data_IF_972868927314
#
_entry.id   IF_972868927314
#
_cell.length_a   1.000
_cell.length_b   1.000
_cell.length_c   1.000
_cell.angle_alpha   90.00
_cell.angle_beta   90.00
_cell.angle_gamma   90.00
#
_symmetry.space_group_name_H-M   'P 1'
#
loop_
_entity.id
_entity.type
_entity.pdbx_description
1 polymer ?
#
# COMPACT_ATOMS: atom_id res chain seq x y z
N UNK A 1 -13.35 2.74 4.08
CA UNK A 1 -13.03 2.63 2.76
C UNK A 1 -12.39 1.30 2.89
N UNK A 2 -13.22 0.15 2.05
CA UNK A 2 -13.10 -1.33 2.56
C UNK A 2 -11.76 -1.66 0.93
N UNK A 3 -11.42 -2.55 1.26
CA UNK A 3 -10.81 -3.24 -0.28
C UNK A 3 -11.76 -3.22 -1.48
N UNK A 4 -13.01 -3.66 -1.80
CA UNK A 4 -13.47 -3.48 -2.79
C UNK A 4 -13.69 -1.88 -3.21
N UNK A 5 -13.41 -0.55 -2.24
CA UNK A 5 -14.22 0.18 -2.76
C UNK A 5 -12.70 0.45 -3.27
N UNK A 6 -11.90 0.61 -2.88
CA UNK A 6 -10.24 0.79 -3.62
C UNK A 6 -10.33 -0.11 -5.41
N UNK A 7 -10.58 -1.24 -5.41
CA UNK A 7 -10.45 -2.19 -6.49
C UNK A 7 -11.24 -1.17 -7.40
N UNK A 8 -12.60 -0.74 -6.97
CA UNK A 8 -13.80 -0.13 -7.70
C UNK A 8 -12.87 0.90 -8.49
N UNK A 9 -12.27 2.21 -7.52
CA UNK A 9 -12.07 3.47 -7.58
C UNK A 9 -10.81 2.59 -9.05
N UNK A 10 -10.09 1.89 -8.93
CA UNK A 10 -8.87 1.25 -9.52
C UNK A 10 -9.06 1.47 -10.87
N UNK A 11 -10.33 0.44 -11.01
CA UNK A 11 -11.18 0.45 -12.34
C UNK A 11 -11.00 1.65 -13.58
N UNK A 12 -11.20 2.51 -12.22
CA UNK A 12 -11.47 3.74 -13.56
C UNK A 12 -10.45 4.53 -13.80
N UNK A 13 -9.05 4.12 -13.01
CA UNK A 13 -8.01 4.61 -13.59
C UNK A 13 -7.55 4.11 -15.15
N UNK A 14 -6.84 4.86 -16.00
CA UNK A 14 -6.31 4.36 -16.98
C UNK A 14 -5.63 3.17 -17.39
N UNK A 15 -5.74 2.21 -17.95
CA UNK A 15 -4.58 0.90 -18.28
C UNK A 15 -3.38 1.13 -18.38
N UNK A 16 -2.94 1.89 -18.87
CA UNK A 16 -1.42 2.75 -18.83
C UNK A 16 -0.97 2.73 -17.36
N UNK A 17 -2.12 2.30 -16.51
CA UNK A 17 -1.37 2.43 -14.68
C UNK A 17 -1.55 0.88 -14.43
N UNK A 18 -2.00 0.18 -14.94
CA UNK A 18 -2.13 -1.54 -14.91
C UNK A 18 -1.15 -1.64 -13.80
N UNK A 19 0.49 -1.42 -14.30
CA UNK A 19 1.83 -1.80 -13.87
C UNK A 19 1.92 -1.11 -12.75
N UNK A 20 1.57 -0.26 -11.98
CA UNK A 20 1.54 0.53 -10.79
C UNK A 20 0.27 0.26 -9.90
N UNK A 21 -0.51 -0.43 -10.48
CA UNK A 21 -1.61 -0.57 -9.14
C UNK A 21 -1.26 -1.91 -8.56
N UNK A 22 -0.46 -2.68 -8.40
CA UNK A 22 -0.20 -4.12 -7.57
C UNK A 22 0.96 -2.87 -6.49
N UNK A 23 1.94 -2.47 -6.77
CA UNK A 23 2.15 -1.90 -5.71
C UNK A 23 1.80 -0.65 -4.99
N UNK A 24 0.66 0.23 -5.74
CA UNK A 24 0.06 1.18 -4.84
C UNK A 24 -1.00 -0.12 -3.90
N UNK A 25 -1.57 -0.86 -3.98
CA UNK A 25 -2.52 -1.36 -3.27
C UNK A 25 -1.75 -2.13 -2.21
N UNK A 26 -0.23 -2.61 -2.14
CA UNK A 26 0.67 -3.07 -1.21
C UNK A 26 1.06 -1.71 -0.23
N UNK A 27 1.30 -0.64 -0.85
CA UNK A 27 2.14 0.70 0.07
C UNK A 27 0.66 1.19 0.96
N UNK A 28 -1.00 0.98 0.15
CA UNK A 28 -1.70 1.12 0.95
C UNK A 28 -1.74 0.34 2.37
N UNK A 29 -1.85 -0.99 1.90
CA UNK A 29 -1.91 -2.19 3.52
C UNK A 29 -0.56 -2.18 3.66
N UNK A 30 0.23 -1.22 4.00
CA UNK A 30 1.49 -0.79 4.84
C UNK A 30 0.72 0.24 5.63
N UNK A 31 0.56 1.99 4.91
CA UNK A 31 0.64 2.57 5.42
C UNK A 31 -1.21 3.14 6.01
N UNK A 32 -2.31 2.06 5.77
CA UNK A 32 -3.47 1.99 6.33
C UNK A 32 -3.45 0.52 7.20
N UNK A 33 -2.56 -0.12 7.46
CA UNK A 33 -2.59 -1.17 8.42
C UNK A 33 -3.69 -1.33 9.98
N UNK A 34 -4.24 -2.57 9.98
CA UNK A 34 -4.60 -2.59 11.19
C UNK A 34 -4.08 -2.63 12.28
N UNK A 35 -3.97 -2.30 13.63
CA UNK A 35 -4.00 -2.48 15.04
C UNK A 35 -4.24 -3.80 15.60
N UNK A 36 -3.88 -4.24 16.67
CA UNK A 36 -4.69 -5.10 17.26
C UNK A 36 -6.23 -5.55 17.51
N UNK A 37 -6.46 -4.24 18.14
CA UNK A 37 -7.80 -3.73 18.68
C UNK A 37 -8.92 -3.62 17.20
N UNK A 38 -8.10 -3.88 15.82
CA UNK A 38 -8.61 -3.70 14.38
C UNK A 38 -8.81 -2.21 14.06
N UNK A 39 -8.30 -1.42 14.78
CA UNK A 39 -8.82 -0.33 14.69
C UNK A 39 -7.22 0.61 13.21
N UNK A 40 -8.06 1.00 12.41
CA UNK A 40 -6.81 1.53 11.31
C UNK A 40 -5.64 2.51 12.02
N UNK A 41 -4.13 2.27 11.67
CA UNK A 41 -3.22 2.86 12.18
C UNK A 41 -3.06 4.09 11.18
N UNK A 42 -2.94 5.65 11.93
CA UNK A 42 -2.16 7.06 11.10
C UNK A 42 -1.54 7.31 10.75
N UNK A 43 -0.50 7.31 10.34
CA UNK A 43 0.40 8.40 10.66
C UNK A 43 2.32 7.39 10.42
N UNK A 44 3.06 8.05 10.64
CA UNK A 44 4.15 7.33 10.85
C UNK A 44 4.70 6.75 12.62
N UNK A 45 5.17 5.42 12.17
CA UNK A 45 5.37 4.68 13.94
C UNK A 45 6.33 5.70 14.48
N UNK A 46 5.98 6.15 16.37
CA UNK A 46 6.04 6.85 16.68
C UNK A 46 7.76 6.01 17.37
N UNK A 47 8.02 4.85 16.66
CA UNK A 47 9.37 4.02 17.57
C UNK A 47 10.71 4.53 16.24
N UNK A 48 10.11 3.58 15.24
CA UNK A 48 11.26 3.25 14.21
C UNK A 48 10.54 3.09 13.05
N UNK A 49 11.23 4.25 12.42
CA UNK A 49 10.82 4.70 10.98
C UNK A 49 11.08 3.89 10.05
N UNK A 50 12.03 2.34 9.99
CA UNK A 50 11.71 1.40 9.07
C UNK A 50 11.12 0.95 8.91
N UNK A 51 9.80 0.42 10.19
CA UNK A 51 8.36 -0.44 10.69
C UNK A 51 7.47 0.22 9.19
N UNK A 52 8.28 1.40 8.72
CA UNK A 52 6.97 1.90 7.53
C UNK A 52 7.92 2.25 6.30
N UNK A 53 9.25 2.41 6.57
CA UNK A 53 10.01 3.02 5.31
C UNK A 53 10.45 1.44 4.71
N UNK A 54 11.12 0.69 5.45
CA UNK A 54 11.54 -0.56 4.83
C UNK A 54 10.27 -1.35 4.10
N UNK A 55 9.35 -1.99 4.81
CA UNK A 55 8.40 -2.47 3.72
C UNK A 55 8.14 -1.59 2.26
N UNK A 56 8.10 0.11 2.47
CA UNK A 56 7.24 0.67 1.11
C UNK A 56 8.68 0.58 0.23
N UNK A 57 10.02 0.36 0.48
CA UNK A 57 10.94 0.10 -0.46
C UNK A 57 10.68 -1.16 -0.75
N UNK A 58 10.79 -2.45 -0.19
CA UNK A 58 10.48 -3.57 -0.52
C UNK A 58 9.37 -3.52 -1.66
N UNK A 59 8.15 -2.89 -1.14
CA UNK A 59 7.47 -2.86 -2.32
C UNK A 59 7.29 -2.43 -3.44
N UNK A 60 8.14 -1.53 -3.37
CA UNK A 60 9.34 -1.22 -4.82
C UNK A 60 10.19 -2.02 -5.56
N UNK A 61 11.32 -2.47 -4.94
CA UNK A 61 11.73 -2.75 -5.44
C UNK A 61 10.73 -4.38 -5.79
N UNK A 62 10.44 -4.85 -5.18
CA UNK A 62 9.08 -6.28 -5.50
C UNK A 62 8.46 -5.78 -7.11
N UNK A 63 7.96 -4.31 -7.22
CA UNK A 63 7.33 -4.27 -8.64
C UNK A 63 8.32 -3.68 -9.45
N UNK A 64 9.33 -2.81 -9.27
CA UNK A 64 10.79 -2.63 -10.11
C UNK A 64 11.21 -4.20 -10.67
N UNK A 65 11.35 -5.20 -9.89
CA UNK A 65 12.12 -6.85 -10.34
C UNK A 65 10.88 -7.37 -11.13
N UNK A 66 9.85 -6.70 -11.41
CA UNK A 66 8.69 -7.75 -12.02
C UNK A 66 8.20 -6.78 -13.55
N UNK A 67 9.52 -5.80 -13.75
CA UNK A 67 9.26 -4.83 -15.60
C UNK A 67 10.70 -5.62 -16.17
#
# INVERSE_FOLDING_TARGET
>A
MTIGDLEHLTNEFQKALDVVKPPCFKIRDILFCLDQDGEMIFGTPLEDPDQLYGPIMAAFDQAISTL
#
